data_IF_765855687908
#
_entry.id   IF_765855687908
#
_cell.length_a   1.000
_cell.length_b   1.000
_cell.length_c   1.000
_cell.angle_alpha   90.00
_cell.angle_beta   90.00
_cell.angle_gamma   90.00
#
_symmetry.space_group_name_H-M   'P 1'
#
loop_
_entity.id
_entity.type
_entity.pdbx_description
1 polymer ?
#
# COMPACT_ATOMS: atom_id res chain seq x y z
N UNK A 1 5.52 -8.31 2.04
CA UNK A 1 3.94 -8.23 1.13
C UNK A 1 3.98 -6.78 0.89
N UNK A 2 3.33 -6.20 1.65
CA UNK A 2 3.17 -4.76 0.99
C UNK A 2 4.28 -3.86 0.82
N UNK A 3 5.28 -4.21 1.48
CA UNK A 3 6.61 -3.10 1.04
C UNK A 3 6.94 -4.11 -0.71
N UNK A 4 6.31 -4.79 -1.07
CA UNK A 4 6.37 -5.34 -2.72
C UNK A 4 5.47 -4.62 -3.76
N UNK A 5 4.05 -4.35 -2.54
CA UNK A 5 3.24 -3.75 -3.39
C UNK A 5 3.84 -2.12 -3.80
N UNK A 6 4.23 -1.20 -2.70
CA UNK A 6 4.25 -0.16 -2.36
C UNK A 6 6.05 0.25 -3.59
N UNK A 7 7.02 -0.95 -3.92
CA UNK A 7 7.73 -0.68 -4.60
C UNK A 7 7.64 -0.98 -6.04
N UNK A 8 6.38 -1.47 -6.40
CA UNK A 8 5.83 -1.75 -7.77
C UNK A 8 4.91 -0.70 -8.40
N UNK A 9 4.49 0.33 -6.87
CA UNK A 9 3.34 1.73 -7.66
C UNK A 9 4.03 2.75 -7.33
N UNK A 10 5.89 2.95 -7.30
CA UNK A 10 6.85 3.67 -7.35
C UNK A 10 6.55 4.78 -6.38
N UNK A 11 6.07 4.16 -5.12
CA UNK A 11 6.05 5.19 -3.90
C UNK A 11 7.28 4.59 -2.81
N UNK A 12 7.81 3.94 -3.01
CA UNK A 12 9.27 3.35 -2.28
C UNK A 12 10.12 3.24 -3.53
N UNK A 13 11.61 3.81 -3.85
CA UNK A 13 12.83 3.17 -4.38
C UNK A 13 13.08 2.16 -4.00
N UNK A 14 13.32 1.67 -3.04
CA UNK A 14 13.89 0.23 -2.34
C UNK A 14 13.96 0.37 -1.09
N UNK A 15 13.71 -0.94 -0.31
CA UNK A 15 13.93 -1.10 0.77
C UNK A 15 14.74 -2.44 1.35
N UNK A 16 15.52 -2.31 2.27
CA UNK A 16 16.45 -3.21 2.86
C UNK A 16 16.27 -4.08 4.18
N UNK A 17 15.86 -5.27 4.35
CA UNK A 17 16.07 -5.86 5.30
C UNK A 17 17.36 -6.64 6.39
N UNK A 18 17.31 -6.17 7.50
CA UNK A 18 18.38 -6.23 8.12
C UNK A 18 18.62 -6.68 9.76
N UNK A 19 19.17 -7.51 9.77
CA UNK A 19 18.95 -8.41 11.40
C UNK A 19 19.85 -7.47 12.21
N UNK A 20 19.14 -6.97 13.49
CA UNK A 20 19.60 -5.99 14.38
C UNK A 20 20.10 -6.77 15.97
N UNK A 21 20.92 -6.64 16.37
CA UNK A 21 21.04 -7.41 17.74
C UNK A 21 20.77 -9.20 17.39
N UNK A 22 21.36 -10.21 16.06
CA UNK A 22 21.07 -10.86 16.02
C UNK A 22 19.54 -11.63 15.58
N UNK A 23 18.74 -11.14 16.47
CA UNK A 23 17.26 -11.95 16.39
C UNK A 23 16.45 -10.40 15.90
N UNK A 24 16.53 -9.50 15.68
CA UNK A 24 15.53 -8.44 15.65
C UNK A 24 15.46 -8.08 14.03
N UNK A 25 14.56 -8.48 12.86
CA UNK A 25 14.25 -7.90 11.83
C UNK A 25 14.06 -6.19 11.81
N UNK A 26 15.38 -5.69 10.88
CA UNK A 26 14.84 -4.36 10.79
C UNK A 26 14.59 -3.94 9.07
N UNK A 27 13.89 -2.78 8.73
CA UNK A 27 13.82 -2.40 7.35
C UNK A 27 13.83 -1.22 7.63
N UNK A 28 14.51 -0.73 6.58
CA UNK A 28 15.41 0.28 5.96
C UNK A 28 14.49 0.19 4.38
N UNK A 29 13.82 1.90 4.60
CA UNK A 29 12.96 2.15 3.54
C UNK A 29 13.25 2.92 2.94
N UNK A 30 13.22 3.82 1.84
CA UNK A 30 14.36 4.56 1.11
C UNK A 30 12.53 5.03 0.09
N UNK A 31 11.91 6.39 0.22
CA UNK A 31 11.02 7.03 -0.53
C UNK A 31 11.65 7.42 -1.67
N UNK A 32 10.21 7.79 -2.66
CA UNK A 32 10.60 8.29 -3.81
C UNK A 32 10.61 9.70 -3.75
N UNK A 33 11.47 10.07 -3.94
CA UNK A 33 11.58 11.86 -3.56
C UNK A 33 11.39 12.51 -5.24
N UNK A 34 11.11 13.42 -5.94
CA UNK A 34 11.79 14.43 -7.24
C UNK A 34 12.75 15.11 -6.46
N UNK A 35 14.05 15.44 -6.50
CA UNK A 35 14.83 16.32 -6.41
C UNK A 35 14.77 17.65 -6.90
N UNK A 36 13.88 17.47 -7.98
CA UNK A 36 14.02 18.99 -8.92
C UNK A 36 12.72 19.79 -8.47
N UNK A 37 11.46 18.94 -8.62
CA UNK A 37 10.24 19.85 -8.06
C UNK A 37 9.26 20.00 -7.01
N UNK A 38 10.10 19.11 -6.15
CA UNK A 38 9.71 18.72 -3.85
C UNK A 38 8.38 18.15 -4.33
N UNK A 39 7.79 17.62 -5.81
CA UNK A 39 6.67 16.84 -6.01
C UNK A 39 6.83 15.14 -4.99
N UNK A 40 5.57 15.37 -3.82
CA UNK A 40 6.10 14.11 -3.00
C UNK A 40 5.14 13.26 -3.65
N UNK A 41 5.63 12.18 -3.93
CA UNK A 41 4.92 11.01 -4.32
C UNK A 41 3.86 10.30 -3.52
N UNK A 42 4.23 10.93 -2.40
CA UNK A 42 3.71 9.79 -0.90
C UNK A 42 3.38 11.06 -0.29
N UNK A 43 2.02 11.46 -0.05
CA UNK A 43 1.59 12.83 1.09
C UNK A 43 1.22 12.14 2.40
N UNK A 44 0.22 11.02 2.53
CA UNK A 44 -0.04 10.43 3.72
C UNK A 44 -0.35 8.91 3.15
N UNK A 45 -0.69 8.14 4.36
CA UNK A 45 -0.79 6.74 4.59
C UNK A 45 -1.53 6.62 5.95
N UNK A 46 -2.96 6.28 5.50
CA UNK A 46 -4.33 5.97 6.31
C UNK A 46 -4.19 4.28 6.70
N UNK A 47 -4.10 4.19 7.42
CA UNK A 47 -4.46 2.67 8.34
C UNK A 47 -6.08 2.84 8.34
N UNK A 48 -7.03 2.08 7.51
CA UNK A 48 -8.43 2.10 7.66
C UNK A 48 -8.86 1.06 8.00
N UNK A 49 -8.38 -0.28 8.22
CA UNK A 49 -8.95 -1.35 9.03
C UNK A 49 -7.67 -1.65 10.00
N UNK A 50 -8.61 -1.37 11.51
CA UNK A 50 -7.79 -1.36 12.44
C UNK A 50 -7.92 -2.36 13.26
N UNK A 51 -7.78 -2.83 14.45
CA UNK A 51 -8.08 -4.23 14.32
C UNK A 51 -9.33 -4.25 15.93
N UNK A 52 -9.75 -3.33 16.02
CA UNK A 52 -11.00 -3.09 16.78
C UNK A 52 -12.03 -2.55 15.83
N UNK A 53 -11.76 -2.37 14.64
CA UNK A 53 -12.44 -1.71 13.48
C UNK A 53 -12.23 -2.32 12.15
N UNK A 54 -12.86 -3.50 11.53
CA UNK A 54 -12.41 -4.30 10.51
C UNK A 54 -13.67 -3.38 9.53
N UNK A 55 -12.42 -2.68 7.88
CA UNK A 55 -13.47 -2.39 7.57
C UNK A 55 -13.50 -3.08 5.61
N UNK A 56 -14.72 -3.44 5.71
CA UNK A 56 -14.77 -4.26 4.18
C UNK A 56 -15.58 -3.94 2.95
N UNK A 57 -14.84 -4.01 1.76
CA UNK A 57 -15.35 -3.12 0.52
C UNK A 57 -15.66 -4.32 -0.19
N UNK A 58 -16.50 -4.22 -1.19
CA UNK A 58 -17.15 -4.92 -2.02
C UNK A 58 -16.55 -3.78 -3.38
N UNK A 59 -16.39 -5.20 -4.36
CA UNK A 59 -15.86 -4.76 -5.57
C UNK A 59 -16.75 -3.46 -5.97
N UNK A 60 -18.18 -3.62 -6.33
CA UNK A 60 -19.07 -2.46 -6.85
C UNK A 60 -18.31 -1.33 -6.15
N UNK A 61 -17.84 -1.32 -4.56
CA UNK A 61 -17.82 -0.10 -4.07
C UNK A 61 -16.39 0.53 -4.05
N UNK A 62 -15.37 -0.29 -4.88
CA UNK A 62 -13.70 -0.38 -5.38
C UNK A 62 -14.09 1.09 -5.98
N UNK A 63 -13.56 2.68 -5.67
CA UNK A 63 -13.31 2.94 -6.51
C UNK A 63 -11.63 3.45 -7.19
N UNK A 64 -11.85 3.57 -8.34
CA UNK A 64 -10.33 3.91 -9.03
C UNK A 64 -9.76 5.01 -8.63
N UNK A 65 -9.11 5.43 -8.11
CA UNK A 65 -8.42 6.65 -7.81
C UNK A 65 -7.45 6.95 -8.90
N UNK A 66 -7.09 8.20 -9.25
CA UNK A 66 -6.20 8.46 -10.51
C UNK A 66 -4.93 8.56 -9.51
N UNK A 67 -3.70 8.16 -10.01
CA UNK A 67 -2.43 8.33 -8.88
C UNK A 67 -2.40 10.03 -8.94
N UNK A 68 -1.93 10.61 -7.79
CA UNK A 68 -0.82 9.51 -6.35
C UNK A 68 -1.86 8.97 -5.46
N UNK A 69 -2.90 8.62 -5.95
CA UNK A 69 -3.63 7.79 -5.11
C UNK A 69 -3.96 6.18 -5.10
N UNK A 70 -4.03 5.32 -3.90
CA UNK A 70 -4.26 3.92 -4.29
C UNK A 70 -4.60 3.25 -2.88
N UNK A 71 -5.74 2.60 -2.98
CA UNK A 71 -6.28 1.54 -1.74
C UNK A 71 -5.20 0.40 -1.85
N UNK A 72 -4.96 -0.27 -0.61
CA UNK A 72 -4.28 -1.75 -0.71
C UNK A 72 -5.49 -2.90 0.13
N UNK A 73 -6.24 -3.53 -0.53
CA UNK A 73 -7.07 -4.34 0.04
C UNK A 73 -6.24 -5.69 0.25
N UNK A 74 -6.99 -6.36 1.06
CA UNK A 74 -6.49 -7.80 1.53
C UNK A 74 -8.17 -8.66 1.17
N UNK A 75 -7.90 -9.19 -0.01
CA UNK A 75 -8.91 -10.06 -1.12
C UNK A 75 -8.28 -11.58 -0.30
N UNK A 76 -9.41 -12.38 -1.25
CA UNK A 76 -9.62 -13.97 -1.47
C UNK A 76 -8.01 -14.65 -2.12
N UNK A 77 -7.64 -13.20 -3.25
CA UNK A 77 -6.41 -13.61 -4.13
C UNK A 77 -5.06 -12.78 -3.63
N UNK A 78 -5.09 -12.67 -1.87
CA UNK A 78 -3.69 -11.48 -1.39
C UNK A 78 -4.09 -10.41 -1.22
N UNK A 79 -2.86 -9.30 -1.00
CA UNK A 79 -2.77 -8.48 -0.53
C UNK A 79 -2.14 -7.64 -2.14
N UNK A 80 -3.62 -7.11 -2.51
CA UNK A 80 -3.51 -6.17 -4.03
C UNK A 80 -4.08 -4.70 -3.88
N UNK A 81 -3.76 -4.08 -4.98
CA UNK A 81 -4.46 -2.39 -5.11
C UNK A 81 -5.49 -2.84 -5.66
N UNK A 82 -6.08 -1.49 -5.41
CA UNK A 82 -7.82 -1.25 -5.60
C UNK A 82 -7.58 -1.52 -7.30
N UNK A 83 -7.08 -0.97 -7.77
CA UNK A 83 -6.75 -1.35 -9.66
C UNK A 83 -6.88 -2.99 -9.56
N UNK A 84 -5.90 -3.59 -9.26
CA UNK A 84 -5.97 -4.85 -9.58
C UNK A 84 -7.68 -5.90 -8.98
N UNK A 85 -7.68 -5.27 -8.09
CA UNK A 85 -9.23 -5.99 -7.42
C UNK A 85 -10.33 -5.85 -8.18
N UNK A 86 -10.22 -4.41 -8.73
CA UNK A 86 -11.50 -4.45 -10.29
C UNK A 86 -11.09 -5.03 -11.23
N UNK A 87 -9.70 -4.99 -11.31
CA UNK A 87 -9.63 -6.43 -12.74
C UNK A 87 -10.29 -7.74 -12.62
N UNK A 88 -10.10 -7.95 -11.11
CA UNK A 88 -10.17 -9.49 -10.26
C UNK A 88 -11.50 -9.61 -10.12
N UNK A 89 -12.74 -8.64 -10.14
CA UNK A 89 -13.68 -8.45 -9.66
C UNK A 89 -13.97 -9.15 -8.54
N UNK A 90 -12.89 -8.45 -7.07
CA UNK A 90 -12.57 -8.98 -6.12
C UNK A 90 -12.82 -8.20 -4.92
N UNK A 91 -13.76 -8.11 -4.03
CA UNK A 91 -13.58 -7.44 -2.58
C UNK A 91 -12.51 -7.71 -1.86
N UNK A 92 -12.96 -6.90 -0.88
CA UNK A 92 -12.01 -7.65 0.45
C UNK A 92 -11.98 -6.58 1.35
N UNK A 93 -11.10 -6.63 2.50
CA UNK A 93 -10.72 -5.73 3.78
C UNK A 93 -9.89 -4.64 3.58
N UNK A 94 -10.11 -2.97 3.55
CA UNK A 94 -9.97 -2.47 2.80
C UNK A 94 -8.77 -1.86 4.35
N UNK A 95 -7.28 -2.01 3.69
CA UNK A 95 -5.72 -1.61 5.07
C UNK A 95 -5.72 -0.66 5.02
N UNK A 96 -5.53 -0.09 4.17
CA UNK A 96 -4.12 1.53 3.89
C UNK A 96 -4.99 2.02 2.31
N UNK A 97 -4.91 3.16 2.85
CA UNK A 97 -5.30 4.13 1.81
C UNK A 97 -3.86 4.87 1.68
N UNK A 98 -3.41 5.35 0.73
CA UNK A 98 -1.95 6.19 0.32
C UNK A 98 -2.51 7.04 -0.07
N UNK A 99 -2.20 8.02 -0.78
CA UNK A 99 -2.12 9.53 -1.57
C UNK A 99 -1.20 10.25 -1.10
#
# INVERSE_FOLDING_TARGET
MVLKLLLKTFFIRKYKVFFFKGLLKKINVYLESNLTNDIKYLNSIDCISLPGRKVFIKCLNLKFKSFPGLNIISSSKGIITSVEALKLNVGGENILNIW
#
